data_IF_567176319890
#
_entry.id   IF_567176319890
#
_cell.length_a   1.000
_cell.length_b   1.000
_cell.length_c   1.000
_cell.angle_alpha   90.00
_cell.angle_beta   90.00
_cell.angle_gamma   90.00
#
_symmetry.space_group_name_H-M   'P 1'
#
loop_
_entity.id
_entity.type
_entity.pdbx_description
1 polymer ?
#
# COMPACT_ATOMS: atom_id res chain seq x y z
N UNK A 1 -9.00 -6.82 -8.34
CA UNK A 1 -7.73 -6.72 -9.12
C UNK A 1 -7.72 -6.69 -10.23
N UNK A 2 -7.93 -6.35 -11.34
CA UNK A 2 -7.30 -6.52 -12.66
C UNK A 2 -6.29 -7.47 -13.25
N UNK A 3 -6.38 -8.60 -14.22
CA UNK A 3 -5.41 -9.08 -14.73
C UNK A 3 -4.66 -8.68 -16.13
N UNK A 4 -3.42 -8.02 -16.49
CA UNK A 4 -2.51 -8.00 -17.69
C UNK A 4 -1.74 -9.30 -18.19
N UNK A 5 -2.15 -9.61 -19.34
CA UNK A 5 -1.05 -11.18 -19.77
C UNK A 5 -0.64 -10.56 -20.87
N UNK A 6 0.96 -10.91 -20.93
CA UNK A 6 1.49 -11.43 -22.23
C UNK A 6 2.25 -12.53 -22.07
N UNK A 7 1.58 -13.44 -23.23
CA UNK A 7 2.75 -13.98 -23.88
C UNK A 7 3.30 -14.20 -24.97
N UNK A 8 4.56 -14.94 -25.03
CA UNK A 8 5.65 -14.84 -26.35
C UNK A 8 6.30 -15.93 -26.20
N UNK A 9 6.49 -16.49 -27.42
CA UNK A 9 7.87 -17.33 -27.64
C UNK A 9 9.36 -16.50 -28.20
N UNK A 10 10.46 -16.83 -26.97
CA UNK A 10 11.71 -16.47 -27.12
C UNK A 10 12.76 -17.96 -26.98
N UNK A 11 13.33 -17.52 -27.91
CA UNK A 11 14.93 -18.04 -27.89
C UNK A 11 15.83 -17.95 -26.84
N UNK A 12 16.72 -18.74 -26.68
CA UNK A 12 17.58 -19.20 -25.14
C UNK A 12 18.28 -20.27 -25.32
N UNK A 13 19.42 -20.08 -24.04
CA UNK A 13 20.26 -21.42 -23.97
C UNK A 13 20.40 -21.13 -22.65
N UNK A 14 19.54 -22.69 -22.13
CA UNK A 14 19.10 -22.64 -20.48
C UNK A 14 18.96 -24.47 -20.44
N UNK A 15 19.92 -24.72 -19.64
CA UNK A 15 19.48 -26.03 -19.28
C UNK A 15 20.72 -27.04 -18.81
N UNK A 16 20.89 -28.19 -18.80
CA UNK A 16 21.97 -29.03 -17.88
C UNK A 16 22.54 -30.23 -18.94
N UNK A 17 21.94 -29.94 -20.11
CA UNK A 17 22.48 -31.17 -20.85
C UNK A 17 23.69 -31.30 -21.63
N UNK A 18 24.43 -30.89 -22.40
CA UNK A 18 25.50 -30.40 -22.81
C UNK A 18 25.31 -29.94 -24.18
N UNK A 19 23.78 -30.69 -24.62
CA UNK A 19 23.10 -30.46 -25.69
C UNK A 19 22.32 -29.20 -25.65
N UNK A 20 21.99 -28.91 -24.27
CA UNK A 20 20.98 -27.46 -24.32
C UNK A 20 22.14 -26.62 -23.73
N UNK A 21 23.34 -26.90 -23.13
CA UNK A 21 24.14 -25.33 -23.22
C UNK A 21 24.92 -24.94 -24.63
N UNK A 22 24.73 -25.63 -25.43
CA UNK A 22 24.77 -24.79 -26.77
C UNK A 22 23.96 -24.72 -28.07
N UNK A 23 22.81 -25.36 -27.94
CA UNK A 23 21.90 -25.10 -28.58
C UNK A 23 20.27 -24.53 -28.62
N UNK A 24 20.91 -23.13 -28.84
CA UNK A 24 19.04 -21.99 -28.52
C UNK A 24 17.79 -23.15 -29.17
N UNK A 25 16.91 -23.01 -27.93
CA UNK A 25 15.81 -23.77 -27.75
C UNK A 25 14.69 -22.52 -27.73
N UNK A 26 13.29 -23.03 -28.01
CA UNK A 26 12.35 -22.21 -27.85
C UNK A 26 11.49 -22.46 -26.47
N UNK A 27 11.45 -21.14 -26.12
CA UNK A 27 10.89 -21.15 -24.78
C UNK A 27 9.14 -20.09 -24.67
N UNK A 28 7.70 -20.79 -24.62
CA UNK A 28 7.02 -20.09 -24.63
C UNK A 28 7.02 -19.26 -23.27
N UNK A 29 6.67 -18.12 -22.96
CA UNK A 29 6.73 -17.55 -21.62
C UNK A 29 5.29 -16.77 -21.36
N UNK A 30 4.88 -17.23 -20.72
CA UNK A 30 3.48 -16.67 -20.36
C UNK A 30 3.80 -15.66 -18.76
N UNK A 31 3.13 -14.54 -19.26
CA UNK A 31 3.09 -13.68 -18.08
C UNK A 31 1.49 -13.34 -17.61
N UNK A 32 1.24 -13.81 -16.22
CA UNK A 32 -0.14 -12.57 -15.99
C UNK A 32 0.41 -12.26 -14.47
N UNK A 33 0.27 -10.36 -15.09
CA UNK A 33 0.54 -9.33 -13.89
C UNK A 33 -0.73 -9.21 -13.49
N UNK A 34 -0.96 -9.01 -11.75
CA UNK A 34 -2.50 -8.78 -11.05
C UNK A 34 -2.22 -6.93 -11.09
N UNK A 35 -2.76 -6.18 -11.54
CA UNK A 35 -2.53 -4.43 -11.29
C UNK A 35 -3.94 -4.15 -11.08
N UNK A 36 -4.20 -3.31 -10.24
CA UNK A 36 -5.49 -2.42 -10.40
C UNK A 36 -5.30 -1.16 -11.85
N UNK A 37 -6.45 -1.36 -12.60
CA UNK A 37 -6.89 -0.71 -14.05
C UNK A 37 -7.65 0.93 -13.53
N UNK A 38 -8.32 1.15 -12.33
CA UNK A 38 -9.14 1.85 -11.99
C UNK A 38 -8.69 3.24 -12.53
N UNK A 39 -7.08 3.48 -11.94
CA UNK A 39 -7.04 5.01 -12.76
C UNK A 39 -6.44 4.67 -14.09
N UNK A 40 -6.37 4.01 -14.94
CA UNK A 40 -6.50 3.99 -16.31
C UNK A 40 -7.56 4.04 -16.93
N UNK A 41 -8.56 3.25 -16.42
CA UNK A 41 -9.60 3.32 -17.27
C UNK A 41 -10.40 4.96 -17.14
N UNK A 42 -10.09 6.01 -16.32
CA UNK A 42 -10.08 7.32 -15.93
C UNK A 42 -9.36 8.39 -17.02
N UNK A 43 -7.97 7.74 -17.03
CA UNK A 43 -7.22 8.92 -17.60
C UNK A 43 -7.12 8.38 -18.98
N UNK A 44 -7.01 7.35 -19.22
CA UNK A 44 -6.49 6.66 -20.77
C UNK A 44 -5.18 7.07 -20.88
N UNK A 45 -4.18 6.85 -19.93
CA UNK A 45 -2.79 7.39 -20.10
C UNK A 45 -1.84 6.28 -19.72
N UNK A 46 -0.93 6.04 -20.70
CA UNK A 46 -0.10 4.79 -20.65
C UNK A 46 1.06 4.95 -18.96
N UNK A 47 1.32 6.06 -18.71
CA UNK A 47 1.86 6.28 -17.61
C UNK A 47 1.01 5.82 -16.25
N UNK A 48 -0.08 5.57 -16.56
CA UNK A 48 -1.33 5.38 -15.37
C UNK A 48 -1.44 3.51 -15.03
N UNK A 49 -0.63 2.86 -16.36
CA UNK A 49 -0.69 1.57 -15.76
C UNK A 49 0.56 0.93 -16.28
N UNK A 50 0.61 -0.24 -16.32
CA UNK A 50 1.71 -0.99 -16.85
C UNK A 50 1.97 -1.07 -18.39
N UNK A 51 2.83 -0.98 -19.44
CA UNK A 51 3.32 -0.92 -20.56
C UNK A 51 3.52 -2.64 -20.67
N UNK A 52 2.86 -3.12 -21.31
CA UNK A 52 3.17 -4.44 -21.61
C UNK A 52 4.34 -4.61 -22.56
N UNK A 53 5.05 -3.22 -23.20
CA UNK A 53 6.25 -3.56 -23.99
C UNK A 53 7.28 -4.02 -23.01
N UNK A 54 7.32 -3.01 -21.88
CA UNK A 54 8.46 -3.10 -20.61
C UNK A 54 8.43 -4.51 -20.39
N UNK A 55 7.60 -5.53 -20.24
CA UNK A 55 7.35 -6.79 -19.87
C UNK A 55 7.82 -7.46 -20.55
N UNK A 56 7.67 -7.14 -22.09
CA UNK A 56 8.29 -7.97 -22.78
C UNK A 56 9.76 -7.77 -23.18
N UNK A 57 10.07 -6.62 -23.16
CA UNK A 57 11.50 -6.28 -23.11
C UNK A 57 12.24 -7.16 -21.66
N UNK A 58 12.08 -7.19 -20.90
CA UNK A 58 12.47 -7.85 -19.51
C UNK A 58 12.59 -9.27 -19.98
N UNK A 59 11.28 -10.06 -20.28
CA UNK A 59 11.12 -11.33 -20.54
C UNK A 59 12.15 -11.32 -21.84
N UNK A 60 12.60 -11.16 -23.11
CA UNK A 60 13.49 -11.12 -23.67
C UNK A 60 14.97 -11.16 -23.15
N UNK A 61 15.26 -9.92 -22.34
CA UNK A 61 16.50 -9.46 -21.82
C UNK A 61 16.92 -10.86 -21.29
N UNK A 62 16.04 -11.05 -20.02
CA UNK A 62 16.64 -12.46 -19.23
C UNK A 62 16.75 -13.60 -19.98
N UNK A 63 15.78 -13.78 -20.88
CA UNK A 63 16.22 -15.23 -21.13
C UNK A 63 17.17 -15.16 -22.45
N UNK A 64 17.46 -14.31 -23.13
CA UNK A 64 18.26 -14.03 -24.12
C UNK A 64 20.05 -13.79 -23.78
N UNK A 65 19.95 -13.02 -22.75
CA UNK A 65 21.38 -12.72 -21.89
C UNK A 65 21.64 -13.26 -20.78
N UNK A 66 20.12 -14.22 -19.93
CA UNK A 66 20.90 -14.91 -19.14
C UNK A 66 21.32 -16.67 -19.18
N UNK A 67 21.84 -17.13 -18.61
CA UNK A 67 21.90 -18.64 -19.08
C UNK A 67 21.69 -19.43 -17.63
N UNK A 68 21.18 -20.33 -17.60
CA UNK A 68 20.37 -20.55 -16.40
C UNK A 68 19.98 -22.22 -16.41
N UNK A 69 20.49 -23.58 -15.60
CA UNK A 69 20.31 -24.83 -15.42
C UNK A 69 18.77 -25.47 -15.89
N UNK A 70 17.82 -24.49 -14.67
CA UNK A 70 16.67 -24.45 -14.59
C UNK A 70 15.79 -23.10 -15.24
N UNK A 71 14.93 -23.99 -15.59
CA UNK A 71 13.43 -23.56 -16.00
C UNK A 71 12.62 -22.24 -14.99
N UNK A 72 13.29 -23.07 -13.31
CA UNK A 72 12.26 -22.86 -12.24
C UNK A 72 13.14 -21.42 -11.91
N UNK A 73 14.54 -21.10 -11.78
CA UNK A 73 15.21 -19.75 -11.33
C UNK A 73 14.78 -18.82 -12.86
N UNK A 74 15.18 -19.37 -13.91
CA UNK A 74 14.92 -18.34 -15.52
C UNK A 74 13.31 -17.48 -14.95
N UNK A 75 12.24 -18.66 -14.64
CA UNK A 75 10.63 -17.94 -13.98
C UNK A 75 10.59 -16.98 -12.84
N UNK A 76 11.60 -17.41 -12.22
CA UNK A 76 12.02 -16.68 -10.57
C UNK A 76 12.31 -15.09 -11.08
N UNK A 77 13.39 -15.10 -11.82
CA UNK A 77 14.50 -13.91 -12.40
C UNK A 77 13.24 -13.32 -13.46
N UNK A 78 12.79 -13.68 -14.26
CA UNK A 78 11.53 -12.93 -15.32
C UNK A 78 10.78 -12.10 -14.35
N UNK A 79 10.16 -13.30 -13.01
CA UNK A 79 8.95 -12.63 -11.92
C UNK A 79 9.64 -11.56 -11.02
N UNK A 80 11.46 -12.15 -10.79
CA UNK A 80 11.79 -10.22 -9.97
C UNK A 80 11.70 -9.44 -10.81
N UNK A 81 11.91 -9.07 -12.15
CA UNK A 81 12.27 -8.13 -13.19
C UNK A 81 10.78 -7.43 -13.60
N UNK A 82 10.02 -8.46 -13.60
CA UNK A 82 8.52 -7.13 -13.68
C UNK A 82 7.74 -7.16 -12.44
N UNK A 83 7.83 -7.34 -11.28
CA UNK A 83 7.56 -7.16 -9.92
C UNK A 83 8.68 -5.23 -10.05
N UNK A 84 9.77 -5.45 -10.49
CA UNK A 84 10.30 -3.75 -10.59
C UNK A 84 9.07 -3.28 -10.86
N UNK A 85 8.13 -3.25 -11.38
CA UNK A 85 7.26 -1.95 -12.05
C UNK A 85 6.23 -2.04 -10.30
N UNK A 86 6.25 -0.70 -9.97
CA UNK A 86 5.37 -0.32 -8.97
C UNK A 86 4.00 -0.51 -8.61
N UNK A 87 3.26 -0.55 -10.21
CA UNK A 87 1.59 -1.38 -10.03
C UNK A 87 1.60 -2.69 -10.19
N UNK A 88 2.69 -3.71 -10.47
CA UNK A 88 2.67 -4.97 -10.12
C UNK A 88 2.42 -5.45 -8.71
N UNK A 89 0.67 -5.90 -8.58
CA UNK A 89 0.84 -6.37 -6.91
C UNK A 89 1.33 -8.04 -6.89
N UNK A 90 1.02 -8.45 -7.73
CA UNK A 90 1.64 -9.84 -7.81
C UNK A 90 1.81 -10.45 -9.69
N UNK A 91 2.46 -11.33 -10.03
CA UNK A 91 2.53 -11.91 -11.29
C UNK A 91 2.97 -13.28 -10.73
N UNK A 92 2.01 -14.06 -11.77
CA UNK A 92 2.74 -15.34 -12.53
C UNK A 92 3.35 -15.79 -13.38
N UNK A 93 4.22 -16.39 -13.86
CA UNK A 93 5.19 -16.71 -14.85
C UNK A 93 5.31 -17.95 -15.30
N UNK A 94 4.23 -19.11 -16.11
CA UNK A 94 4.59 -19.73 -16.94
C UNK A 94 5.39 -20.02 -17.90
N UNK A 95 6.73 -20.85 -17.90
CA UNK A 95 7.75 -21.11 -18.90
C UNK A 95 7.41 -22.70 -19.76
N UNK A 96 7.56 -23.02 -20.87
CA UNK A 96 7.09 -24.08 -21.25
C UNK A 96 8.34 -24.44 -22.50
N UNK A 97 9.56 -25.64 -22.00
CA UNK A 97 10.06 -25.85 -23.23
C UNK A 97 9.82 -26.30 -23.94
N UNK A 98 9.68 -25.77 -25.54
CA UNK A 98 8.85 -26.23 -26.67
C UNK A 98 9.51 -27.50 -27.33
N UNK A 99 10.98 -27.68 -27.17
CA UNK A 99 11.78 -28.55 -28.09
C UNK A 99 12.46 -29.51 -27.35
N UNK A 100 11.90 -30.07 -26.15
CA UNK A 100 12.56 -31.02 -25.40
C UNK A 100 12.78 -32.22 -25.37
N UNK A 101 11.86 -33.26 -26.00
CA UNK A 101 11.33 -34.41 -26.51
C UNK A 101 9.96 -34.59 -27.11
N UNK A 102 9.70 -35.99 -27.88
CA UNK A 102 9.33 -35.87 -28.99
C UNK A 102 7.24 -35.83 -27.93
N UNK A 103 6.83 -35.76 -28.38
CA UNK A 103 5.39 -35.10 -28.12
C UNK A 103 5.32 -34.54 -26.35
N UNK A 104 5.94 -34.12 -26.20
CA UNK A 104 5.94 -33.66 -24.70
C UNK A 104 6.26 -32.21 -24.63
N UNK A 105 6.30 -31.01 -23.69
CA UNK A 105 6.81 -29.81 -23.59
C UNK A 105 6.70 -30.04 -21.84
N UNK A 106 7.69 -30.05 -21.02
CA UNK A 106 7.64 -29.41 -19.66
C UNK A 106 7.79 -28.24 -19.81
N UNK A 107 6.69 -27.59 -18.10
CA UNK A 107 6.89 -26.48 -18.21
C UNK A 107 7.19 -26.45 -16.31
N UNK A 108 7.30 -25.38 -16.12
CA UNK A 108 7.15 -24.31 -14.76
C UNK A 108 5.92 -23.53 -14.82
N UNK A 109 5.41 -23.45 -13.50
CA UNK A 109 4.88 -21.85 -13.51
C UNK A 109 4.64 -21.43 -11.78
N UNK A 110 5.12 -20.42 -11.74
CA UNK A 110 5.22 -19.87 -10.37
C UNK A 110 4.56 -18.64 -9.97
N UNK A 111 4.31 -17.68 -9.24
CA UNK A 111 3.38 -16.79 -8.31
C UNK A 111 4.31 -16.20 -7.72
N UNK A 112 4.06 -14.73 -7.76
CA UNK A 112 5.20 -13.97 -6.23
C UNK A 112 4.44 -12.77 -6.14
N UNK A 113 3.50 -12.75 -5.00
CA UNK A 113 3.14 -11.42 -4.45
C UNK A 113 4.31 -10.08 -4.14
N UNK A 114 4.15 -9.14 -4.40
CA UNK A 114 4.98 -8.00 -3.40
C UNK A 114 5.08 -8.02 -2.02
N UNK A 115 3.59 -8.74 -1.70
CA UNK A 115 3.98 -8.86 -0.04
C UNK A 115 3.33 -10.33 0.46
N UNK A 116 4.87 -11.00 0.89
CA UNK A 116 4.55 -12.37 1.60
C UNK A 116 3.61 -12.54 2.31
N UNK A 117 2.96 -11.16 3.30
CA UNK A 117 2.10 -11.47 3.89
C UNK A 117 0.30 -11.22 3.99
N UNK A 118 -0.20 -11.64 4.16
CA UNK A 118 -1.53 -11.53 3.69
C UNK A 118 -2.25 -11.31 5.26
N UNK A 119 -2.50 -9.76 5.22
CA UNK A 119 -3.17 -9.02 6.33
C UNK A 119 -4.21 -9.25 6.63
N UNK A 120 -4.57 -9.97 5.77
CA UNK A 120 -6.58 -10.40 6.38
C UNK A 120 -7.13 -9.50 6.88
N UNK A 121 -7.79 -8.05 6.59
CA UNK A 121 -8.39 -7.35 7.04
C UNK A 121 -9.55 -7.75 7.56
N UNK A 122 -9.90 -7.25 7.89
CA UNK A 122 -11.31 -7.12 8.87
C UNK A 122 -12.28 -6.53 8.38
N UNK A 123 -13.24 -7.28 7.41
CA UNK A 123 -14.10 -6.19 6.87
C UNK A 123 -14.96 -5.18 7.34
N UNK A 124 -15.16 -4.18 6.98
CA UNK A 124 -15.86 -2.92 7.57
C UNK A 124 -17.22 -2.62 6.72
N UNK A 125 -18.64 -2.53 7.24
CA UNK A 125 -19.68 -1.61 7.30
C UNK A 125 -19.20 -0.12 6.47
N UNK A 126 -18.45 -0.11 5.33
CA UNK A 126 -18.66 0.93 4.50
C UNK A 126 -19.34 2.15 4.66
N UNK A 127 -20.48 1.86 4.55
CA UNK A 127 -22.00 2.75 4.82
C UNK A 127 -21.91 3.08 5.68
N UNK A 128 -21.79 2.45 6.91
CA UNK A 128 -21.61 3.20 8.38
C UNK A 128 -20.67 4.41 8.71
N UNK A 129 -19.47 3.99 8.11
CA UNK A 129 -18.43 4.64 8.50
C UNK A 129 -18.62 5.82 7.78
N UNK A 130 -18.79 5.50 6.03
CA UNK A 130 -18.94 6.88 5.49
C UNK A 130 -19.94 8.16 5.72
N UNK A 131 -21.37 7.30 6.69
CA UNK A 131 -22.23 7.98 7.43
C UNK A 131 -21.28 9.05 8.41
N UNK A 132 -20.58 8.10 9.53
CA UNK A 132 -19.91 8.82 10.47
C UNK A 132 -18.67 10.00 9.83
N UNK A 133 -18.02 10.02 9.13
CA UNK A 133 -17.10 10.32 8.46
C UNK A 133 -17.87 11.89 7.85
N UNK A 134 -19.36 11.95 7.26
CA UNK A 134 -20.06 12.99 7.04
C UNK A 134 -20.32 13.91 7.87
N UNK A 135 -20.51 13.32 9.28
CA UNK A 135 -21.55 13.27 10.68
C UNK A 135 -20.59 14.44 11.57
N UNK A 136 -19.53 13.54 11.42
CA UNK A 136 -18.45 13.58 12.89
C UNK A 136 -16.82 14.06 12.39
N UNK A 137 -16.90 13.62 11.30
CA UNK A 137 -15.63 14.21 10.55
C UNK A 137 -13.75 12.99 10.87
N UNK A 138 -14.67 12.60 11.71
CA UNK A 138 -13.79 11.04 12.23
C UNK A 138 -14.39 10.04 12.79
N UNK A 139 -13.68 8.92 12.59
CA UNK A 139 -14.32 7.52 12.89
C UNK A 139 -13.25 6.36 13.61
N UNK A 140 -13.49 5.65 13.83
CA UNK A 140 -12.74 4.35 14.38
C UNK A 140 -13.20 3.10 13.99
N UNK A 141 -12.77 2.41 13.18
CA UNK A 141 -13.21 1.19 13.11
C UNK A 141 -11.87 -0.35 13.07
N UNK A 142 -12.44 -1.39 13.56
CA UNK A 142 -11.26 -2.55 14.32
C UNK A 142 -11.19 -3.06 13.16
N UNK A 143 -9.85 -2.83 11.79
CA UNK A 143 -9.97 -3.00 10.28
C UNK A 143 -8.60 -4.51 10.91
N UNK A 144 -7.56 -3.92 11.69
CA UNK A 144 -6.15 -4.87 11.72
C UNK A 144 -6.38 -6.18 13.20
N UNK A 145 -6.32 -7.65 12.45
CA UNK A 145 -6.40 -8.45 13.01
C UNK A 145 -5.48 -8.73 14.29
N UNK A 146 -5.33 -9.19 15.64
CA UNK A 146 -4.57 -9.62 16.71
C UNK A 146 -3.15 -9.48 15.82
N UNK A 147 -3.31 -10.94 15.30
CA UNK A 147 -1.74 -11.55 15.24
C UNK A 147 -1.06 -10.83 14.27
N UNK A 148 -1.69 -9.75 13.31
CA UNK A 148 -1.56 -9.23 12.41
C UNK A 148 -0.75 -7.63 12.77
N UNK A 149 -1.47 -7.13 13.39
CA UNK A 149 -1.11 -6.08 14.37
C UNK A 149 0.24 -6.37 15.38
N UNK A 150 0.10 -7.72 16.08
CA UNK A 150 2.00 -7.73 16.27
C UNK A 150 3.02 -8.43 15.39
N UNK A 151 2.65 -8.58 14.37
CA UNK A 151 3.47 -8.91 13.23
C UNK A 151 4.15 -7.35 12.75
N UNK A 152 3.48 -6.61 12.59
CA UNK A 152 3.21 -5.23 12.33
C UNK A 152 4.16 -4.41 13.19
N UNK A 153 3.53 -4.42 14.70
CA UNK A 153 4.36 -3.81 15.68
C UNK A 153 5.67 -4.23 15.93
N UNK A 154 5.82 -5.48 16.26
CA UNK A 154 7.25 -6.07 15.45
C UNK A 154 8.49 -5.37 14.47
N UNK A 155 7.94 -5.35 13.37
CA UNK A 155 8.30 -4.96 12.52
C UNK A 155 8.38 -3.53 12.34
N UNK A 156 7.91 -2.67 13.46
CA UNK A 156 7.96 -1.16 13.45
C UNK A 156 8.81 -0.78 14.31
N UNK A 157 8.94 -1.80 15.06
CA UNK A 157 10.27 -1.55 16.44
C UNK A 157 11.37 -1.24 15.35
N UNK A 158 11.31 -2.03 14.61
CA UNK A 158 12.57 -1.90 14.00
C UNK A 158 13.30 -0.88 12.95
N UNK A 159 12.27 0.28 12.45
CA UNK A 159 12.58 1.27 12.02
C UNK A 159 13.28 2.20 13.10
N UNK A 160 13.91 3.19 12.27
CA UNK A 160 14.71 4.07 12.59
C UNK A 160 13.61 5.36 12.77
N UNK A 161 13.67 6.24 14.01
CA UNK A 161 12.85 6.84 14.29
C UNK A 161 13.47 8.23 14.60
N UNK A 162 13.36 9.57 13.57
CA UNK A 162 14.13 10.49 13.88
C UNK A 162 12.80 11.64 14.84
N UNK A 163 13.52 12.35 15.82
CA UNK A 163 12.25 13.63 16.94
C UNK A 163 11.71 14.33 15.71
N UNK A 164 11.06 14.86 15.79
CA UNK A 164 10.72 16.05 14.83
C UNK A 164 11.07 17.17 15.66
N UNK A 165 11.20 18.06 15.44
CA UNK A 165 11.59 19.53 15.64
C UNK A 165 9.78 20.16 16.83
N UNK A 166 10.29 20.31 17.58
CA UNK A 166 8.67 20.97 18.46
C UNK A 166 8.41 21.91 17.38
N UNK A 167 7.71 22.07 16.57
CA UNK A 167 7.62 23.39 15.75
C UNK A 167 6.17 24.35 15.95
N UNK A 168 7.18 25.59 17.12
CA UNK A 168 5.85 26.46 17.33
C UNK A 168 5.89 27.61 16.47
N UNK A 169 5.00 27.00 15.37
CA UNK A 169 4.67 27.81 14.61
C UNK A 169 3.97 29.05 14.85
N UNK A 170 3.13 30.46 14.20
CA UNK A 170 2.30 31.31 14.53
C UNK A 170 1.25 30.89 15.19
N UNK A 171 0.51 29.89 14.88
CA UNK A 171 -0.47 29.25 15.39
C UNK A 171 -0.42 28.07 16.55
N UNK A 172 0.76 28.89 17.72
CA UNK A 172 1.12 27.17 18.39
C UNK A 172 0.64 25.95 18.85
N UNK A 173 0.65 25.32 17.61
CA UNK A 173 0.64 23.76 17.38
C UNK A 173 1.66 23.14 18.06
N UNK A 174 1.51 22.16 19.65
CA UNK A 174 2.75 21.89 19.91
C UNK A 174 2.84 20.47 19.61
N UNK A 175 3.77 19.34 18.92
CA UNK A 175 3.38 18.37 18.74
C UNK A 175 4.96 17.32 18.97
N UNK A 176 5.03 16.68 20.07
CA UNK A 176 6.13 15.77 20.51
C UNK A 176 6.16 14.75 19.85
N UNK A 177 6.35 14.48 18.90
CA UNK A 177 6.49 12.43 17.95
C UNK A 177 7.72 12.57 17.21
N UNK A 178 8.26 11.29 17.16
CA UNK A 178 9.36 11.31 16.37
C UNK A 178 8.68 10.16 15.02
N UNK A 179 9.42 10.06 13.99
CA UNK A 179 8.65 9.44 13.07
C UNK A 179 9.73 8.38 11.75
N UNK A 180 9.57 7.60 11.40
CA UNK A 180 9.87 7.06 10.27
C UNK A 180 8.72 7.26 8.87
N UNK A 181 9.81 7.35 7.94
CA UNK A 181 9.10 7.64 6.35
C UNK A 181 9.65 6.59 5.65
N UNK A 182 11.11 6.40 5.88
CA UNK A 182 11.47 5.00 5.15
C UNK A 182 11.24 3.16 5.22
N UNK A 183 10.63 3.08 4.35
CA UNK A 183 10.01 1.38 3.84
C UNK A 183 10.84 0.88 2.88
N UNK A 184 11.77 -0.23 2.77
CA UNK A 184 11.95 -1.03 2.14
C UNK A 184 11.16 -1.60 1.21
N UNK A 185 10.88 -1.97 -0.03
CA UNK A 185 10.55 -2.31 -1.31
C UNK A 185 9.56 -3.52 -0.64
N UNK A 186 9.97 -4.08 0.55
CA UNK A 186 8.92 -5.64 0.96
C UNK A 186 8.34 -4.87 2.18
N UNK A 187 8.81 -4.16 2.31
CA UNK A 187 7.67 -3.57 3.63
C UNK A 187 6.70 -4.54 3.59
N UNK A 188 5.96 -4.55 5.38
CA UNK A 188 4.59 -5.06 5.24
C UNK A 188 3.83 -3.81 5.67
N UNK A 189 3.89 -2.35 5.91
CA UNK A 189 3.64 -0.97 5.85
C UNK A 189 3.04 -1.02 4.64
N UNK A 190 4.22 -1.28 3.86
CA UNK A 190 3.47 -0.81 1.42
C UNK A 190 2.06 -1.60 1.61
N UNK A 191 2.12 -3.23 1.92
CA UNK A 191 1.32 -4.47 1.76
C UNK A 191 -0.13 -3.29 2.88
N UNK A 192 0.16 -3.28 4.28
CA UNK A 192 -0.94 -2.57 4.85
C UNK A 192 -1.81 -1.44 4.40
N UNK A 193 -0.90 -0.79 3.32
CA UNK A 193 -1.40 0.74 2.84
C UNK A 193 -2.34 0.16 1.92
N UNK A 194 -1.74 -0.56 0.92
CA UNK A 194 -2.16 -1.48 -0.34
C UNK A 194 -3.72 -2.23 -0.28
N UNK A 195 -3.80 -2.55 0.98
CA UNK A 195 -4.99 -3.49 1.43
C UNK A 195 -6.02 -2.99 1.91
N UNK A 196 -5.18 -1.60 3.28
CA UNK A 196 -6.26 -0.52 3.53
C UNK A 196 -7.01 -0.30 1.99
N UNK A 197 -6.16 0.10 1.23
CA UNK A 197 -6.52 1.29 -0.16
C UNK A 197 -7.81 0.62 -0.46
N UNK A 198 -7.41 -0.74 -0.66
CA UNK A 198 -8.29 -1.61 -1.28
C UNK A 198 -10.18 -1.80 -0.90
N UNK A 199 -9.81 -2.22 0.74
CA UNK A 199 -11.11 -2.31 1.43
C UNK A 199 -11.85 -0.94 1.49
N UNK A 200 -11.11 0.18 1.14
CA UNK A 200 -11.64 1.34 1.49
C UNK A 200 -12.69 1.84 -0.26
N UNK A 201 -11.33 1.83 -1.03
CA UNK A 201 -12.30 1.58 -2.17
C UNK A 201 -13.53 0.79 -2.43
N UNK A 202 -13.35 -0.76 -1.56
CA UNK A 202 -14.63 -1.68 -2.34
C UNK A 202 -15.70 -1.48 -1.44
N UNK A 203 -15.80 -0.88 -0.18
CA UNK A 203 -16.78 -0.56 1.04
C UNK A 203 -17.13 0.81 0.93
N UNK A 204 -16.40 1.68 0.48
CA UNK A 204 -17.35 3.52 0.44
C UNK A 204 -18.31 3.36 -0.69
N UNK A 205 -19.19 3.80 -0.17
CA UNK A 205 -20.59 4.06 -1.16
C UNK A 205 -19.65 4.30 -2.38
N UNK A 206 -20.37 3.92 -4.11
CA UNK A 206 -20.01 4.74 -5.10
C UNK A 206 -20.99 5.73 -5.45
N UNK A 207 -20.53 6.88 -4.75
CA UNK A 207 -21.30 8.12 -4.46
C UNK A 207 -20.74 9.13 -5.46
N UNK A 208 -21.01 8.52 -6.88
CA UNK A 208 -20.97 9.71 -7.90
C UNK A 208 -18.98 9.74 -8.22
N UNK A 209 -18.99 10.69 -9.47
CA UNK A 209 -17.85 10.64 -9.82
C UNK A 209 -17.46 12.03 -9.12
N UNK A 210 -17.95 12.71 -7.93
CA UNK A 210 -17.55 13.81 -7.23
C UNK A 210 -17.47 13.19 -5.71
N UNK A 211 -17.05 12.17 -5.24
CA UNK A 211 -17.04 11.49 -3.80
C UNK A 211 -15.33 12.02 -3.58
N UNK A 212 -14.28 12.02 -4.76
CA UNK A 212 -12.81 12.32 -4.40
C UNK A 212 -12.82 13.61 -5.28
N UNK A 213 -11.76 14.11 -4.99
CA UNK A 213 -11.28 15.66 -5.48
C UNK A 213 -10.39 15.58 -6.79
N UNK A 214 -11.34 15.15 -7.84
CA UNK A 214 -10.75 14.75 -8.96
C UNK A 214 -9.61 13.67 -9.49
N UNK A 215 -9.51 12.68 -8.47
CA UNK A 215 -8.45 11.70 -8.50
C UNK A 215 -8.92 10.63 -7.96
N UNK A 216 -8.36 9.74 -8.56
CA UNK A 216 -8.68 7.68 -7.85
C UNK A 216 -8.36 8.62 -6.22
N UNK A 217 -8.71 7.73 -5.66
CA UNK A 217 -8.21 7.70 -3.95
C UNK A 217 -7.44 6.73 -3.64
N UNK A 218 -6.08 7.47 -3.42
CA UNK A 218 -4.70 6.71 -2.86
C UNK A 218 -3.99 7.51 -2.33
N UNK A 219 -3.46 6.33 -1.11
CA UNK A 219 -2.30 6.65 0.05
C UNK A 219 -0.92 7.39 -0.78
N UNK A 220 -0.99 8.29 -1.11
CA UNK A 220 0.55 8.82 -1.55
C UNK A 220 1.52 8.83 -0.70
N UNK A 221 0.91 9.04 1.11
CA UNK A 221 2.14 9.40 1.74
C UNK A 221 1.90 8.56 2.99
N UNK A 222 3.13 7.80 3.69
CA UNK A 222 2.77 6.96 4.89
C UNK A 222 4.13 7.63 5.65
N UNK A 223 3.48 7.21 6.80
CA UNK A 223 4.52 7.20 8.36
C UNK A 223 4.35 6.82 9.70
N UNK A 224 5.22 5.87 10.18
CA UNK A 224 5.29 5.67 11.45
C UNK A 224 5.87 6.60 12.30
N UNK A 225 4.64 7.09 13.43
CA UNK A 225 4.96 7.69 14.23
C UNK A 225 4.97 7.28 15.28
N UNK A 226 5.84 7.64 16.30
CA UNK A 226 6.17 6.74 17.92
C UNK A 226 6.08 8.11 18.85
N UNK A 227 5.42 8.02 20.01
CA UNK A 227 5.08 8.59 20.83
C UNK A 227 5.61 8.08 22.61
N UNK A 228 6.68 9.00 22.80
CA UNK A 228 7.28 8.31 24.15
C UNK A 228 5.82 8.46 25.43
N UNK A 229 6.06 7.67 26.13
CA UNK A 229 4.91 7.59 27.64
C UNK A 229 5.20 9.11 27.85
N UNK A 230 4.32 9.91 28.20
CA UNK A 230 4.19 11.27 29.13
C UNK A 230 3.94 12.24 28.13
N UNK A 231 4.81 11.95 26.36
CA UNK A 231 4.55 12.68 25.59
C UNK A 231 3.47 13.50 25.89
N UNK A 232 3.53 15.56 25.78
CA UNK A 232 2.24 15.85 25.39
C UNK A 232 1.25 15.33 24.05
N UNK A 233 1.60 14.67 23.10
CA UNK A 233 1.02 14.29 22.17
C UNK A 233 0.70 15.33 20.92
N UNK A 234 0.20 16.03 20.24
CA UNK A 234 -0.12 16.53 19.38
C UNK A 234 -1.65 17.62 19.84
N UNK A 235 -1.49 18.66 20.08
CA UNK A 235 -2.50 19.40 19.87
C UNK A 235 -3.19 19.84 19.46
N UNK A 236 -4.60 20.37 19.50
CA UNK A 236 -5.82 20.57 18.15
C UNK A 236 -5.21 20.85 16.60
N UNK A 237 -5.10 20.58 15.51
CA UNK A 237 -5.04 20.97 14.45
C UNK A 237 -5.39 20.04 13.10
N UNK A 238 -4.85 20.77 12.53
CA UNK A 238 -5.78 20.26 10.84
C UNK A 238 -4.39 19.68 10.51
N UNK A 239 -4.80 18.76 9.67
CA UNK A 239 -3.71 18.53 8.47
C UNK A 239 -3.17 19.29 7.57
N UNK A 240 -1.90 19.14 7.07
CA UNK A 240 -1.54 20.28 5.90
C UNK A 240 -2.60 20.24 4.59
N UNK A 241 -1.87 21.78 4.16
CA UNK A 241 -3.49 21.79 2.63
C UNK A 241 -3.01 20.87 1.74
N UNK A 242 -1.91 19.96 1.75
CA UNK A 242 -1.68 19.00 0.52
C UNK A 242 -2.30 18.00 0.83
N UNK A 243 -2.82 17.70 1.96
CA UNK A 243 -3.43 16.17 2.51
C UNK A 243 -5.27 16.64 1.73
N UNK A 244 -5.76 15.43 1.06
CA UNK A 244 -7.04 16.02 0.79
C UNK A 244 -7.94 14.16 1.03
N UNK A 245 -9.04 14.25 0.46
CA UNK A 245 -9.79 13.27 0.73
C UNK A 245 -9.93 13.05 2.18
N UNK A 246 -9.06 11.89 2.79
CA UNK A 246 -9.37 11.08 3.85
C UNK A 246 -7.93 10.91 4.60
N UNK A 247 -7.05 10.82 5.63
CA UNK A 247 -6.67 10.22 6.08
C UNK A 247 -6.67 8.88 7.10
N UNK A 248 -6.00 8.04 6.98
CA UNK A 248 -5.56 6.80 8.27
C UNK A 248 -4.88 7.35 9.66
N UNK A 249 -4.61 7.02 10.38
CA UNK A 249 -4.11 6.88 11.27
C UNK A 249 -4.58 4.89 12.32
N UNK A 250 -3.38 4.06 11.82
CA UNK A 250 -3.52 2.52 11.83
C UNK A 250 -2.81 2.32 13.45
N UNK A 251 -3.61 2.02 14.46
CA UNK A 251 -3.47 1.62 15.93
C UNK A 251 -2.24 0.52 16.12
N UNK A 252 -0.88 0.51 16.09
CA UNK A 252 0.05 -1.01 15.93
C UNK A 252 -0.18 -0.67 17.77
N UNK A 253 0.15 0.12 18.59
CA UNK A 253 0.35 -0.07 20.30
C UNK A 253 -0.24 1.11 21.38
N UNK A 254 -0.20 0.91 22.15
CA UNK A 254 -0.17 2.19 22.68
C UNK A 254 -1.42 3.14 23.13
N UNK A 255 -1.26 3.76 24.41
CA UNK A 255 -2.71 4.53 24.93
C UNK A 255 -2.52 5.78 24.57
N UNK A 256 -3.67 6.36 24.30
CA UNK A 256 -3.89 8.02 23.67
C UNK A 256 -5.32 8.27 24.18
N UNK A 257 -5.51 9.80 24.20
CA UNK A 257 -6.76 10.22 23.65
C UNK A 257 -6.74 10.82 22.25
N UNK A 258 -7.65 10.03 21.58
CA UNK A 258 -8.01 11.00 20.02
C UNK A 258 -8.77 11.08 20.00
N UNK A 259 -9.02 12.55 19.71
CA UNK A 259 -10.74 13.42 19.47
C UNK A 259 -10.98 14.34 18.05
N UNK A 260 -11.90 14.39 17.57
CA UNK A 260 -11.99 15.19 16.77
C UNK A 260 -12.64 16.26 17.36
N UNK A 261 -12.72 17.44 17.15
CA UNK A 261 -13.19 18.79 17.38
C UNK A 261 -13.36 19.54 16.56
N UNK A 262 -14.39 20.72 17.11
CA UNK A 262 -15.08 21.93 16.43
C UNK A 262 -13.23 23.13 15.68
N UNK A 263 -12.95 22.93 16.65
CA UNK A 263 -11.51 24.62 16.55
C UNK A 263 -10.28 23.47 17.48
N UNK A 264 -9.36 24.84 17.42
CA UNK A 264 -8.81 24.95 17.58
C UNK A 264 -8.23 24.66 19.56
N UNK A 265 -9.06 25.34 19.79
CA UNK A 265 -9.51 25.19 21.56
C UNK A 265 -9.89 24.06 22.28
N UNK A 266 -10.40 22.39 20.86
CA UNK A 266 -10.58 21.61 21.42
C UNK A 266 -12.06 21.32 21.70
N UNK A 267 -12.69 22.60 21.78
CA UNK A 267 -14.34 22.48 21.70
C UNK A 267 -14.91 21.51 21.25
N UNK A 268 -16.53 21.51 22.06
CA UNK A 268 -16.79 20.00 21.15
C UNK A 268 -15.90 18.57 21.03
N UNK A 269 -15.43 18.32 21.49
CA UNK A 269 -14.70 17.02 21.46
C UNK A 269 -15.29 15.72 21.30
N UNK A 270 -15.22 15.15 20.51
CA UNK A 270 -15.79 13.58 20.27
C UNK A 270 -14.50 12.54 20.02
N UNK A 271 -14.35 12.33 21.38
CA UNK A 271 -12.84 11.16 21.84
C UNK A 271 -13.84 9.90 20.32
N UNK A 272 -12.81 9.36 20.07
CA UNK A 272 -12.73 8.07 19.11
C UNK A 272 -12.04 6.99 19.51
N UNK A 273 -12.43 5.47 19.51
CA UNK A 273 -11.82 4.18 19.67
C UNK A 273 -10.51 4.38 19.50
N UNK A 274 -9.69 4.54 20.52
CA UNK A 274 -7.74 4.07 20.40
C UNK A 274 -7.69 2.60 20.78
N UNK A 275 -8.23 1.83 20.78
CA UNK A 275 -7.88 0.69 20.56
C UNK A 275 -6.68 -0.26 19.96
N UNK A 276 -5.63 -1.08 20.33
CA UNK A 276 -4.77 -0.88 18.98
C UNK A 276 -5.29 -2.19 18.42
N UNK A 277 -5.32 -2.25 16.77
CA UNK A 277 -5.53 -2.57 15.87
C UNK A 277 -6.94 -1.66 15.12
N UNK A 278 -7.28 -1.32 15.77
CA UNK A 278 -8.53 0.13 15.15
C UNK A 278 -7.51 0.86 14.13
N UNK A 279 -8.56 1.11 13.00
CA UNK A 279 -7.76 2.28 12.23
C UNK A 279 -8.64 3.50 12.53
N UNK A 280 -8.32 4.62 13.07
CA UNK A 280 -9.04 5.77 12.73
C UNK A 280 -8.70 6.91 11.67
N UNK A 281 -10.04 7.10 11.16
CA UNK A 281 -10.04 7.43 9.47
C UNK A 281 -10.77 8.76 9.81
N UNK A 282 -10.19 9.90 9.11
CA UNK A 282 -10.86 11.15 9.52
C UNK A 282 -11.10 11.75 7.86
N UNK A 283 -11.97 13.11 8.13
CA UNK A 283 -11.64 13.71 6.91
C UNK A 283 -10.79 14.83 6.25
N UNK A 284 -10.70 15.06 4.83
CA UNK A 284 -9.51 16.06 4.47
C UNK A 284 -10.29 16.88 3.78
N UNK A 285 -10.02 18.13 3.54
CA UNK A 285 -10.79 18.68 2.20
C UNK A 285 -10.59 18.13 0.72
N UNK A 286 -11.45 18.13 0.15
CA UNK A 286 -11.91 17.10 -1.09
C UNK A 286 -12.29 15.97 -0.76
N UNK A 287 -13.26 15.96 0.41
CA UNK A 287 -13.81 14.74 0.75
C UNK A 287 -15.45 14.98 0.43
N UNK A 288 -16.25 14.27 -0.52
CA UNK A 288 -17.81 14.66 -1.15
C UNK A 288 -17.32 16.38 -1.50
N UNK A 289 -16.12 15.98 -2.13
CA UNK A 289 -16.51 17.39 -2.87
C UNK A 289 -15.99 18.88 -1.47
N UNK A 290 -16.09 18.33 -0.25
CA UNK A 290 -16.18 19.60 0.62
C UNK A 290 -14.56 20.06 0.56
N UNK A 291 -14.72 21.41 1.28
CA UNK A 291 -13.42 21.98 1.67
C UNK A 291 -13.52 22.00 3.11
N UNK A 292 -14.31 21.57 3.88
CA UNK A 292 -14.21 21.18 5.28
C UNK A 292 -12.85 20.25 5.77
N UNK A 293 -12.36 20.88 7.09
CA UNK A 293 -11.07 20.27 7.26
C UNK A 293 -11.55 20.06 8.98
N UNK A 294 -10.59 18.81 8.82
CA UNK A 294 -11.07 18.41 10.66
C UNK A 294 -9.78 18.54 11.50
N UNK A 295 -10.44 19.26 12.49
CA UNK A 295 -10.08 19.33 13.65
C UNK A 295 -9.59 17.95 14.85
N UNK A 296 -8.10 17.78 14.84
CA UNK A 296 -8.23 16.65 15.75
C UNK A 296 -7.12 16.67 16.92
N UNK A 297 -6.73 15.82 17.79
CA UNK A 297 -5.74 16.00 18.25
C UNK A 297 -5.41 14.61 18.76
N UNK A 298 -3.87 14.08 19.88
CA UNK A 298 -3.57 13.10 20.44
C UNK A 298 -3.13 13.88 22.15
N UNK A 299 -3.82 13.61 23.11
CA UNK A 299 -2.90 13.69 24.49
C UNK A 299 -3.19 12.61 25.17
N UNK A 300 -3.03 12.73 26.47
CA UNK A 300 -2.90 11.74 27.38
C UNK A 300 -2.31 10.34 27.44
N UNK A 301 -1.07 10.16 26.68
CA UNK A 301 -0.16 9.30 25.99
C UNK A 301 0.33 8.79 27.68
N UNK A 302 -0.53 7.61 28.24
CA UNK A 302 0.01 7.12 29.35
C UNK A 302 1.08 5.18 28.86
N UNK A 303 1.23 4.94 27.80
CA UNK A 303 2.29 4.20 27.38
C UNK A 303 3.15 4.63 26.06
N UNK A 304 3.98 3.74 25.93
CA UNK A 304 4.63 3.77 24.43
C UNK A 304 3.72 3.90 23.54
N UNK A 305 3.29 5.15 22.30
CA UNK A 305 2.24 4.38 21.50
C UNK A 305 3.29 5.25 20.09
N UNK A 306 3.07 3.70 19.16
CA UNK A 306 2.67 3.77 17.68
C UNK A 306 2.17 3.28 16.92
N UNK A 307 1.75 4.57 15.74
CA UNK A 307 0.85 4.60 14.91
C UNK A 307 1.18 4.08 13.75
N UNK A 308 0.71 4.14 12.46
CA UNK A 308 0.88 4.27 10.99
C UNK A 308 -0.22 4.93 10.65
N UNK A 309 0.65 6.07 9.49
CA UNK A 309 -0.25 7.15 9.29
C UNK A 309 -0.32 7.22 7.64
N UNK A 310 -1.25 6.79 6.84
CA UNK A 310 -1.61 7.39 5.62
C UNK A 310 -2.43 8.34 5.42
N UNK A 311 -2.06 9.12 4.20
CA UNK A 311 -2.51 10.49 3.90
C UNK A 311 -2.71 10.05 2.41
N UNK A 312 -3.19 10.79 1.96
CA UNK A 312 -3.32 11.27 0.13
C UNK A 312 -2.97 12.76 0.15
N UNK A 313 -1.77 12.91 -0.40
CA UNK A 313 -1.10 14.12 -1.03
C UNK A 313 -1.55 14.46 -2.41
N UNK A 314 -1.82 15.85 -2.64
CA UNK A 314 -1.89 16.50 -4.14
C UNK A 314 -0.86 17.27 -4.04
N UNK A 315 0.08 17.59 -5.35
CA UNK A 315 1.33 18.36 -5.29
C UNK A 315 1.09 19.66 -5.70
#
# INVERSE_FOLDING_TARGET
MDKLHVQIVVQGIHGRTGQEVHTPQRFQIDVEATIDFSRAFQTDKLQDTVDYCEIEKKIRETVGKESHVLIETLAHRIAERVMEHDFVYAVTVGITKLDVFGGGRPSVSLTRDRYALDLGLLDIDGTALFRELIHHGGASVPILPEPRRVALFTEAKKHMYIEQPEYTGSHRVREQVSSSSMFPYQSPFLKLRDDLQILLHLRFPRVGETAWRGTPFDFTDIVLQRYQQGSSGVTPHVEGKSVVNIFCVVILTGDGKTAVCADRTGRNSRYLDTTPGNVLIFRAPGFMGSHLQQFHFLTDITSERITFCLRQKQK
#
